data_IF_949069752228
#
_entry.id   IF_949069752228
#
_cell.length_a   1.000
_cell.length_b   1.000
_cell.length_c   1.000
_cell.angle_alpha   90.00
_cell.angle_beta   90.00
_cell.angle_gamma   90.00
#
_symmetry.space_group_name_H-M   'P 1'
#
loop_
_entity.id
_entity.type
_entity.pdbx_description
1 polymer ?
#
# COMPACT_ATOMS: atom_id res chain seq x y z
N UNK A 1 9.11 -5.27 -7.00
CA UNK A 1 9.22 -6.42 -6.42
C UNK A 1 7.60 -7.21 -7.07
N UNK A 2 6.58 -6.47 -6.26
CA UNK A 2 5.30 -7.38 -6.60
C UNK A 2 4.99 -7.52 -7.46
N UNK A 3 5.02 -6.96 -8.57
CA UNK A 3 4.88 -7.46 -10.86
C UNK A 3 5.49 -8.29 -10.68
N UNK A 4 7.29 -8.16 -10.38
CA UNK A 4 7.95 -9.37 -10.39
C UNK A 4 7.39 -10.90 -9.96
N UNK A 5 7.41 -11.03 -8.52
CA UNK A 5 6.29 -11.87 -8.22
C UNK A 5 5.24 -12.15 -8.82
N UNK A 6 4.03 -11.32 -9.15
CA UNK A 6 3.06 -11.39 -10.25
C UNK A 6 3.23 -12.35 -11.48
N UNK A 7 4.00 -12.12 -12.05
CA UNK A 7 4.55 -12.63 -13.53
C UNK A 7 5.25 -14.45 -12.93
N UNK A 8 6.15 -14.38 -12.20
CA UNK A 8 6.86 -15.94 -11.97
C UNK A 8 5.12 -16.57 -11.71
N UNK A 9 4.37 -15.77 -10.79
CA UNK A 9 3.18 -16.99 -10.04
C UNK A 9 2.15 -16.79 -11.17
N UNK A 10 1.79 -16.20 -12.23
CA UNK A 10 1.31 -16.31 -13.20
C UNK A 10 -0.10 -15.59 -13.15
N UNK A 11 0.18 -14.85 -11.86
CA UNK A 11 -0.81 -13.78 -11.34
C UNK A 11 -1.33 -12.73 -11.97
N UNK A 12 -2.33 -12.42 -12.47
CA UNK A 12 -2.86 -10.68 -13.04
C UNK A 12 -2.77 -9.84 -11.73
N UNK A 13 -2.40 -8.92 -11.84
CA UNK A 13 -2.48 -7.33 -10.45
C UNK A 13 -2.57 -6.63 -11.31
N UNK A 14 -3.32 -5.51 -10.92
CA UNK A 14 -3.31 -4.12 -10.64
C UNK A 14 -3.46 -3.06 -9.52
N UNK A 15 -1.85 -2.49 -9.97
CA UNK A 15 -1.34 -2.16 -8.52
C UNK A 15 -1.70 -0.77 -8.10
N UNK A 16 -2.90 -0.22 -9.13
CA UNK A 16 -3.43 0.31 -9.00
C UNK A 16 -5.29 1.05 -7.93
N UNK A 17 -5.14 -0.23 -8.13
CA UNK A 17 -6.09 -0.57 -6.90
C UNK A 17 -5.71 -0.56 -5.62
N UNK A 18 -4.24 -0.20 -5.48
CA UNK A 18 -4.20 0.14 -3.96
C UNK A 18 -3.80 1.33 -3.46
N UNK A 19 -4.20 1.96 -4.27
CA UNK A 19 -4.26 3.69 -4.70
C UNK A 19 -5.30 4.49 -5.05
N UNK A 20 -6.33 3.93 -5.91
CA UNK A 20 -7.73 4.00 -5.96
C UNK A 20 -8.62 3.14 -5.81
N UNK A 21 -9.67 3.44 -4.79
CA UNK A 21 -10.19 2.41 -4.27
C UNK A 21 -11.42 2.03 -4.93
N UNK A 22 -11.53 2.71 -6.48
CA UNK A 22 -12.86 2.37 -7.42
C UNK A 22 -12.07 1.29 -8.31
N UNK A 23 -10.68 0.99 -8.71
CA UNK A 23 -9.83 -0.43 -9.22
C UNK A 23 -9.68 -1.46 -8.88
N UNK A 24 -10.43 -2.46 -9.08
CA UNK A 24 -9.80 -3.86 -8.89
C UNK A 24 -8.44 -4.16 -8.67
N UNK A 25 -8.03 -4.57 -7.65
CA UNK A 25 -6.64 -4.83 -7.41
C UNK A 25 -6.24 -6.25 -8.32
N UNK A 26 -7.60 -7.01 -9.12
CA UNK A 26 -7.51 -8.59 -9.79
C UNK A 26 -6.81 -9.21 -8.89
N UNK A 27 -6.07 -9.55 -7.67
CA UNK A 27 -5.84 -10.04 -6.87
C UNK A 27 -7.01 -10.64 -5.35
N UNK A 28 -6.81 -12.27 -5.89
CA UNK A 28 -7.74 -12.86 -4.88
C UNK A 28 -7.85 -12.16 -3.62
N UNK A 29 -8.97 -11.97 -2.60
CA UNK A 29 -9.14 -10.65 -1.69
C UNK A 29 -8.34 -9.29 -1.47
N UNK A 30 -8.17 -9.25 -2.54
CA UNK A 30 -7.14 -8.03 -2.89
C UNK A 30 -7.72 -6.40 -1.94
N UNK A 31 -8.94 -6.53 -2.69
CA UNK A 31 -9.72 -5.26 -2.45
C UNK A 31 -10.30 -5.60 -0.99
N UNK A 32 -10.19 -6.60 0.19
CA UNK A 32 -10.24 -6.44 1.53
C UNK A 32 -8.72 -6.15 1.88
N UNK A 33 -7.76 -7.02 1.33
CA UNK A 33 -6.67 -6.56 2.06
C UNK A 33 -6.30 -4.89 2.16
N UNK A 34 -6.61 -3.90 1.12
CA UNK A 34 -6.82 -2.62 1.14
C UNK A 34 -7.90 -2.11 1.39
N UNK A 35 -8.80 -2.46 2.13
CA UNK A 35 -9.49 -2.00 3.24
C UNK A 35 -9.47 -2.11 4.44
N UNK A 36 -8.95 -3.38 4.85
CA UNK A 36 -8.26 -3.63 5.89
C UNK A 36 -7.08 -2.90 6.29
N UNK A 37 -5.86 -3.06 5.23
CA UNK A 37 -4.62 -1.75 5.53
C UNK A 37 -5.31 -0.50 5.62
N UNK A 38 -6.03 -0.21 5.06
CA UNK A 38 -6.48 1.57 4.86
C UNK A 38 -7.31 1.74 6.20
N UNK A 39 -7.81 1.22 6.72
CA UNK A 39 -8.72 1.19 8.24
C UNK A 39 -7.64 0.94 9.33
N UNK A 40 -6.78 -0.06 9.18
CA UNK A 40 -5.32 0.02 10.31
C UNK A 40 -4.93 1.28 10.18
N UNK A 41 -4.24 1.52 8.89
CA UNK A 41 -3.27 2.90 9.06
C UNK A 41 -4.15 4.34 9.29
N UNK A 42 -5.35 4.34 8.74
CA UNK A 42 -6.80 5.53 9.23
C UNK A 42 -6.77 5.63 10.31
N UNK A 43 -7.53 4.38 11.32
CA UNK A 43 -7.76 4.33 12.52
C UNK A 43 -9.55 4.06 12.09
N UNK A 44 -9.93 3.84 10.99
CA UNK A 44 -11.42 3.48 10.62
C UNK A 44 -11.74 2.66 10.98
N UNK A 45 -12.83 1.74 10.72
CA UNK A 45 -13.84 0.96 10.77
C UNK A 45 -12.92 -0.35 10.78
N UNK A 46 -12.18 -0.60 12.15
CA UNK A 46 -11.15 -1.89 11.90
C UNK A 46 -12.23 -2.91 12.15
N UNK A 47 -13.35 -3.32 13.00
CA UNK A 47 -14.19 -4.64 13.06
C UNK A 47 -14.71 -4.77 11.84
N UNK A 48 -15.52 -4.27 11.19
CA UNK A 48 -16.02 -4.44 10.25
C UNK A 48 -14.75 -5.03 9.05
N UNK A 49 -13.89 -3.97 8.52
CA UNK A 49 -12.90 -4.20 7.80
C UNK A 49 -12.14 -5.59 8.35
N UNK A 50 -11.67 -5.79 9.33
CA UNK A 50 -11.07 -7.25 9.74
C UNK A 50 -12.17 -8.35 9.32
N UNK A 51 -13.38 -8.45 9.45
CA UNK A 51 -14.40 -9.40 9.56
C UNK A 51 -14.35 -9.92 8.19
N UNK A 52 -14.56 -8.76 7.26
CA UNK A 52 -13.92 -8.82 5.46
C UNK A 52 -12.92 -9.57 5.41
N UNK A 53 -11.92 -9.10 5.74
CA UNK A 53 -10.37 -9.72 5.21
C UNK A 53 -10.88 -11.05 5.90
N UNK A 54 -11.09 -11.77 6.77
CA UNK A 54 -11.36 -12.88 7.60
C UNK A 54 -11.80 -13.70 7.02
N UNK A 55 -13.25 -13.08 6.62
CA UNK A 55 -13.91 -14.08 5.49
C UNK A 55 -13.31 -14.05 3.85
N UNK A 56 -12.29 -13.47 3.34
CA UNK A 56 -12.02 -13.23 2.25
C UNK A 56 -10.88 -14.21 2.16
N UNK A 57 -9.84 -14.25 3.06
CA UNK A 57 -8.19 -14.35 2.68
C UNK A 57 -8.00 -15.19 4.00
N UNK A 58 -8.67 -15.23 5.56
CA UNK A 58 -8.85 -15.93 6.46
C UNK A 58 -7.74 -15.82 7.29
N UNK A 59 -8.00 -16.40 8.67
CA UNK A 59 -7.60 -14.84 9.62
C UNK A 59 -6.09 -15.42 10.15
N UNK A 60 -5.25 -16.24 9.28
CA UNK A 60 -3.98 -16.39 9.33
C UNK A 60 -3.06 -15.49 8.27
N UNK A 61 -3.81 -15.43 7.15
CA UNK A 61 -3.66 -14.29 6.25
C UNK A 61 -3.61 -13.40 6.53
N UNK A 62 -5.03 -12.74 7.14
CA UNK A 62 -5.20 -11.32 7.32
C UNK A 62 -4.09 -11.04 8.51
N UNK A 63 -3.71 -12.01 9.55
CA UNK A 63 -2.55 -11.96 10.65
C UNK A 63 -1.53 -11.21 10.00
N UNK A 64 -1.08 -12.02 9.02
CA UNK A 64 -0.07 -11.38 8.23
C UNK A 64 -0.22 -9.81 7.70
N UNK A 65 -1.17 -9.22 7.38
CA UNK A 65 -1.57 -8.11 6.41
C UNK A 65 -1.21 -7.43 7.59
N UNK A 66 -2.05 -7.42 8.67
CA UNK A 66 -2.09 -6.84 9.84
C UNK A 66 -0.49 -6.34 10.48
N UNK A 67 0.41 -7.40 10.45
CA UNK A 67 1.23 -7.54 10.86
C UNK A 67 2.36 -6.60 9.89
N UNK A 68 2.38 -7.08 8.32
CA UNK A 68 3.06 -5.88 7.51
C UNK A 68 2.48 -4.44 7.26
N UNK A 69 1.69 -4.28 7.73
CA UNK A 69 1.02 -2.82 7.68
C UNK A 69 1.61 -2.08 8.86
N UNK A 70 1.48 -3.03 10.08
CA UNK A 70 2.44 -2.58 11.93
C UNK A 70 3.57 -2.26 11.47
N UNK A 71 4.30 -3.14 10.67
CA UNK A 71 6.12 -2.90 10.45
C UNK A 71 5.99 -2.14 9.77
N UNK A 72 5.69 -1.60 8.48
CA UNK A 72 5.41 -0.39 7.13
C UNK A 72 5.15 1.23 8.23
N UNK A 73 4.03 0.79 9.50
CA UNK A 73 3.68 2.47 9.53
C UNK A 73 4.86 2.59 10.83
N UNK A 74 5.71 1.24 11.85
CA UNK A 74 6.66 1.78 12.73
C UNK A 74 7.57 2.49 11.52
N UNK A 75 8.23 1.97 10.38
CA UNK A 75 9.52 2.43 9.91
C UNK A 75 8.74 4.26 9.40
N UNK A 76 7.48 4.21 8.65
CA UNK A 76 7.15 5.21 8.57
C UNK A 76 7.36 6.38 9.70
N UNK A 77 7.02 6.41 11.13
CA UNK A 77 7.32 7.43 12.09
C UNK A 77 8.77 7.16 12.35
N UNK A 78 9.48 6.62 12.16
CA UNK A 78 10.84 6.63 12.52
C UNK A 78 11.60 7.56 11.41
N UNK A 79 11.48 7.27 10.08
CA UNK A 79 12.10 7.93 8.90
C UNK A 79 11.31 9.05 9.06
N UNK A 80 9.70 10.01 9.43
CA UNK A 80 9.38 10.86 9.59
C UNK A 80 9.96 12.00 10.68
N UNK A 81 10.55 10.91 11.97
CA UNK A 81 11.04 12.08 13.42
C UNK A 81 12.39 12.10 12.95
N UNK A 82 13.30 11.79 12.08
CA UNK A 82 14.45 11.90 11.26
C UNK A 82 14.83 12.73 10.62
N UNK A 83 13.46 12.92 9.18
CA UNK A 83 13.67 14.04 8.17
C UNK A 83 14.11 13.01 7.47
N UNK A 84 14.07 11.98 6.99
CA UNK A 84 14.93 11.16 5.87
C UNK A 84 13.72 11.23 4.60
N UNK A 85 14.51 12.26 3.54
CA UNK A 85 14.38 12.44 2.52
C UNK A 85 13.76 11.79 1.24
N UNK A 86 12.81 11.21 0.89
CA UNK A 86 12.02 10.23 -0.25
C UNK A 86 13.30 10.59 -1.78
N UNK A 87 14.04 9.98 -2.31
CA UNK A 87 14.65 10.46 -3.58
C UNK A 87 13.08 10.69 -4.62
N UNK A 88 13.73 12.07 -4.97
CA UNK A 88 12.14 12.38 -6.35
C UNK A 88 12.48 11.17 -7.63
N UNK A 89 13.49 10.33 -7.92
CA UNK A 89 13.35 9.31 -8.79
C UNK A 89 12.75 8.03 -7.83
N UNK A 90 12.59 7.89 -6.95
CA UNK A 90 11.74 7.24 -6.61
C UNK A 90 10.34 6.60 -5.75
N UNK A 91 10.04 8.37 -5.44
CA UNK A 91 8.60 8.39 -5.95
C UNK A 91 7.75 8.83 -6.70
N UNK A 92 8.90 9.17 -8.19
CA UNK A 92 8.17 9.15 -9.63
C UNK A 92 8.00 7.67 -10.02
N UNK A 93 8.94 6.89 -9.30
CA UNK A 93 8.79 5.15 -10.12
C UNK A 93 7.68 4.95 -9.70
N UNK A 94 7.36 5.16 -8.02
CA UNK A 94 6.58 4.30 -7.34
C UNK A 94 5.12 4.84 -8.02
N UNK A 95 4.91 6.40 -7.83
CA UNK A 95 4.22 6.79 -8.46
C UNK A 95 3.19 6.37 -9.83
N UNK A 96 4.40 6.04 -10.47
CA UNK A 96 3.91 5.70 -11.60
C UNK A 96 3.57 4.27 -12.19
N UNK A 97 3.80 3.70 -10.67
CA UNK A 97 3.01 2.31 -10.71
C UNK A 97 1.62 2.27 -10.21
N UNK A 98 1.52 3.25 -9.16
CA UNK A 98 0.40 3.22 -8.15
C UNK A 98 -0.43 4.12 -9.36
N UNK A 99 -0.27 4.74 -10.16
CA UNK A 99 -0.78 5.45 -11.25
C UNK A 99 -1.24 6.88 -10.83
N UNK A 100 -0.47 7.36 -9.69
CA UNK A 100 -0.46 8.82 -9.08
C UNK A 100 0.20 9.62 -9.72
N UNK A 101 -0.71 11.31 -10.13
CA UNK A 101 0.19 12.07 -10.67
C UNK A 101 1.47 12.42 -9.27
N UNK A 102 3.16 12.69 -9.50
CA UNK A 102 3.83 13.21 -8.78
C UNK A 102 4.34 14.34 -9.00
N UNK A 103 2.96 15.63 -9.99
CA UNK A 103 3.08 16.84 -9.48
C UNK A 103 2.85 17.69 -8.18
N UNK A 104 1.94 16.51 -8.01
CA UNK A 104 1.61 17.05 -5.92
C UNK A 104 2.88 17.23 -4.81
N UNK A 105 4.02 16.30 -5.39
CA UNK A 105 4.83 16.24 -4.42
C UNK A 105 6.01 17.56 -4.47
N UNK A 106 5.53 18.90 -3.97
CA UNK A 106 6.20 20.22 -3.99
C UNK A 106 7.70 20.17 -4.29
N UNK A 107 7.58 20.98 -4.99
CA UNK A 107 9.34 21.39 -5.17
C UNK A 107 9.87 21.91 -3.96
N UNK A 108 11.15 20.93 -3.43
CA UNK A 108 11.97 20.96 -2.53
C UNK A 108 12.80 22.06 -3.00
N UNK A 109 13.55 22.94 -2.58
CA UNK A 109 14.85 24.18 -3.12
C UNK A 109 15.27 23.11 -3.74
N UNK A 110 15.87 23.80 -5.14
CA UNK A 110 16.76 22.76 -5.73
C UNK A 110 17.90 23.16 -5.32
N UNK A 111 19.35 22.75 -5.62
CA UNK A 111 20.63 22.46 -5.48
C UNK A 111 20.89 23.64 -5.97
N UNK A 112 21.15 25.20 -4.55
CA UNK A 112 22.11 26.19 -4.96
C UNK A 112 23.60 25.77 -5.25
#
# INVERSE_FOLDING_TARGET
>A
MLRASARISDRQVDLRGAAHLSIDPLLDGGREIVDFTTALVTRGDLAASRDAAVGAIGAEATARVAAVAGNFEMMNRILDAVGVPVPRSRAESIAGELGIDVDHFGHGPGPG
#
